data_IF_964757939754
#
_entry.id   IF_964757939754
#
_cell.length_a   1.000
_cell.length_b   1.000
_cell.length_c   1.000
_cell.angle_alpha   90.00
_cell.angle_beta   90.00
_cell.angle_gamma   90.00
#
_symmetry.space_group_name_H-M   'P 1'
#
loop_
_entity.id
_entity.type
_entity.pdbx_description
1 polymer ?
#
# COMPACT_ATOMS: atom_id res chain seq x y z
N UNK A 1 -34.27 18.16 -7.80
CA UNK A 1 -33.81 16.92 -8.42
C UNK A 1 -32.31 17.03 -8.24
N UNK A 2 -32.47 16.17 -6.70
CA UNK A 2 -30.73 16.55 -6.17
C UNK A 2 -29.61 15.58 -6.65
N UNK A 3 -28.84 16.27 -7.39
CA UNK A 3 -27.12 16.15 -7.86
C UNK A 3 -26.29 15.47 -7.17
N UNK A 4 -26.28 14.17 -6.76
CA UNK A 4 -25.98 13.31 -5.97
C UNK A 4 -24.64 12.71 -6.53
N UNK A 5 -23.26 13.19 -6.76
CA UNK A 5 -21.73 13.56 -7.04
C UNK A 5 -21.67 11.92 -6.24
N UNK A 6 -21.51 11.20 -6.94
CA UNK A 6 -20.71 9.65 -6.73
C UNK A 6 -19.48 9.62 -6.88
N UNK A 7 -18.85 9.61 -5.81
CA UNK A 7 -17.15 9.32 -5.91
C UNK A 7 -16.80 8.07 -5.95
N UNK A 8 -15.65 7.27 -6.54
CA UNK A 8 -15.05 5.86 -6.52
C UNK A 8 -13.66 6.43 -5.60
N UNK A 9 -13.35 5.55 -4.31
CA UNK A 9 -12.30 4.73 -4.02
C UNK A 9 -11.31 3.81 -4.59
N UNK A 10 -10.19 4.24 -4.66
CA UNK A 10 -9.37 3.27 -5.50
C UNK A 10 -7.91 2.81 -4.37
N UNK A 11 -7.74 1.78 -3.84
CA UNK A 11 -6.45 1.68 -2.81
C UNK A 11 -5.42 1.71 -3.61
N UNK A 12 -4.18 2.24 -3.01
CA UNK A 12 -3.25 1.75 -4.16
C UNK A 12 -2.34 0.34 -4.32
N UNK A 13 -2.33 -0.63 -5.22
CA UNK A 13 -1.94 -2.14 -5.13
C UNK A 13 -2.97 -2.78 -4.80
N UNK A 14 -4.43 -2.51 -4.50
CA UNK A 14 -5.38 -3.22 -4.61
C UNK A 14 -6.02 -3.12 -5.59
N UNK A 15 -7.42 -4.48 -5.41
CA UNK A 15 -8.46 -3.95 -6.59
C UNK A 15 -9.74 -3.81 -6.06
N UNK A 16 -9.95 -3.40 -4.63
CA UNK A 16 -10.67 -2.63 -4.13
C UNK A 16 -11.25 -1.22 -4.13
N UNK A 17 -12.09 -1.03 -4.72
CA UNK A 17 -13.27 0.20 -5.24
C UNK A 17 -14.29 0.14 -4.17
N UNK A 18 -14.10 1.52 -3.48
CA UNK A 18 -15.26 1.48 -2.75
C UNK A 18 -16.43 3.17 -3.11
N UNK A 19 -17.31 3.06 -3.30
CA UNK A 19 -18.27 4.16 -3.85
C UNK A 19 -18.48 4.68 -2.47
N UNK A 20 -18.55 6.13 -2.42
CA UNK A 20 -18.61 7.11 -1.92
C UNK A 20 -19.51 8.31 -2.19
N UNK A 21 -20.62 8.32 -1.59
CA UNK A 21 -22.04 9.16 -1.92
C UNK A 21 -21.30 10.85 -1.40
N UNK A 22 -21.66 12.08 -2.06
CA UNK A 22 -21.26 13.06 -1.58
C UNK A 22 -21.96 13.13 0.00
N UNK A 23 -23.44 12.40 0.86
CA UNK A 23 -23.71 12.48 1.41
C UNK A 23 -22.94 12.15 2.51
N UNK A 24 -21.61 11.05 2.37
CA UNK A 24 -20.90 10.17 3.54
C UNK A 24 -19.74 11.32 3.49
N UNK A 25 -19.84 12.61 3.12
CA UNK A 25 -18.24 13.57 3.30
C UNK A 25 -18.80 13.66 4.88
N UNK A 26 -17.87 13.72 5.72
CA UNK A 26 -17.95 14.37 7.40
C UNK A 26 -18.47 15.35 7.52
N UNK A 27 -19.34 16.32 7.56
CA UNK A 27 -19.37 17.84 7.93
C UNK A 27 -17.89 18.10 8.93
N UNK A 28 -17.88 18.89 8.55
CA UNK A 28 -16.56 19.88 9.67
C UNK A 28 -17.49 20.14 10.42
N UNK A 29 -17.16 20.31 11.38
CA UNK A 29 -17.02 20.64 12.89
C UNK A 29 -17.66 21.78 13.27
N UNK A 30 -19.22 22.56 12.71
CA UNK A 30 -19.40 23.95 12.30
C UNK A 30 -19.26 24.59 13.14
N UNK A 31 -17.78 25.28 13.59
CA UNK A 31 -17.47 26.69 14.48
C UNK A 31 -18.47 27.84 14.12
N UNK A 32 -19.55 28.18 15.19
CA UNK A 32 -20.21 29.22 14.32
C UNK A 32 -18.99 30.67 14.08
N UNK A 33 -19.41 31.22 13.07
CA UNK A 33 -18.27 31.92 12.19
C UNK A 33 -18.43 33.36 13.02
N UNK A 34 -19.63 33.47 13.44
CA UNK A 34 -20.14 34.77 14.26
C UNK A 34 -20.83 34.21 15.87
N UNK A 35 -21.04 34.78 16.72
CA UNK A 35 -21.87 34.63 18.01
C UNK A 35 -22.53 35.94 18.00
N UNK A 36 -23.72 36.22 18.15
CA UNK A 36 -24.03 37.37 17.75
C UNK A 36 -24.60 37.37 19.49
N UNK A 37 -24.73 38.62 20.81
CA UNK A 37 -25.48 38.69 21.99
C UNK A 37 -26.82 38.96 21.92
N UNK A 38 -28.14 38.68 21.86
CA UNK A 38 -29.30 39.29 21.52
C UNK A 38 -29.76 38.80 23.23
N UNK A 39 -30.43 40.14 23.89
CA UNK A 39 -31.21 40.10 25.17
C UNK A 39 -30.91 38.63 26.01
N UNK A 40 -29.06 38.75 26.50
CA UNK A 40 -28.05 38.01 27.48
C UNK A 40 -28.33 36.61 26.92
N UNK A 41 -28.50 36.34 25.14
CA UNK A 41 -28.72 34.67 25.08
C UNK A 41 -27.17 34.62 24.13
N UNK A 42 -26.41 33.93 23.83
CA UNK A 42 -25.99 33.95 22.43
C UNK A 42 -26.56 33.07 21.30
N UNK A 43 -26.18 34.07 20.44
CA UNK A 43 -27.25 33.22 19.36
C UNK A 43 -25.97 32.70 18.45
N UNK A 44 -25.80 31.67 18.11
CA UNK A 44 -24.56 31.09 16.96
C UNK A 44 -25.31 31.19 16.03
N UNK A 45 -23.90 31.58 15.18
CA UNK A 45 -24.77 31.65 13.34
C UNK A 45 -23.54 30.99 12.77
N UNK A 46 -24.07 30.13 11.86
CA UNK A 46 -23.33 29.31 10.95
C UNK A 46 -23.53 29.47 9.79
N UNK A 47 -22.17 29.76 8.89
CA UNK A 47 -22.71 29.86 7.56
C UNK A 47 -23.50 29.21 6.93
N UNK A 48 -24.19 29.71 5.70
CA UNK A 48 -24.99 28.84 4.35
C UNK A 48 -24.04 27.42 3.80
N UNK A 49 -25.00 26.44 3.52
CA UNK A 49 -24.28 25.13 3.09
C UNK A 49 -23.34 25.47 2.01
N UNK A 50 -23.42 26.38 1.39
CA UNK A 50 -23.09 26.47 0.50
C UNK A 50 -21.18 26.95 0.53
N UNK A 51 -20.64 27.49 1.58
CA UNK A 51 -19.61 27.82 2.13
C UNK A 51 -19.48 26.41 2.93
N UNK A 52 -19.86 25.47 3.15
CA UNK A 52 -18.96 24.50 3.92
C UNK A 52 -17.91 23.80 3.70
N UNK A 53 -16.74 23.57 3.80
CA UNK A 53 -16.03 22.50 3.24
C UNK A 53 -15.44 21.31 3.47
N UNK A 54 -15.90 20.10 2.20
CA UNK A 54 -15.87 19.14 2.77
C UNK A 54 -14.75 18.43 2.68
N UNK A 55 -13.93 17.91 3.71
CA UNK A 55 -12.86 17.20 3.63
C UNK A 55 -13.22 15.75 3.45
N UNK A 56 -12.26 15.21 2.23
CA UNK A 56 -12.18 14.13 2.49
C UNK A 56 -11.15 13.47 3.50
N UNK A 57 -11.61 12.50 4.10
CA UNK A 57 -10.64 11.48 5.24
C UNK A 57 -9.16 11.79 4.42
N UNK A 58 -8.30 12.30 4.75
CA UNK A 58 -6.78 13.26 4.29
C UNK A 58 -6.36 11.82 4.81
N UNK A 59 -5.90 10.61 4.11
CA UNK A 59 -5.15 9.58 3.79
C UNK A 59 -4.52 9.96 2.54
N UNK A 60 -3.63 11.02 2.82
CA UNK A 60 -2.60 11.53 1.73
C UNK A 60 -1.73 10.74 1.10
N UNK A 61 -2.07 10.24 -0.10
CA UNK A 61 -0.63 8.86 -0.75
C UNK A 61 -1.73 7.60 -0.43
N UNK A 62 -2.75 7.36 0.32
CA UNK A 62 -2.78 5.96 0.16
C UNK A 62 -3.76 5.45 -0.68
N UNK A 63 -4.46 6.50 -1.16
CA UNK A 63 -5.91 6.12 -2.31
C UNK A 63 -5.95 7.10 -3.47
N UNK A 64 -6.65 6.70 -4.30
CA UNK A 64 -6.96 7.99 -5.66
C UNK A 64 -8.46 7.63 -5.81
N UNK A 65 -9.17 9.29 -5.81
CA UNK A 65 -10.62 9.21 -6.35
C UNK A 65 -10.86 9.80 -7.46
N UNK A 66 -12.15 8.97 -7.85
CA UNK A 66 -11.95 9.03 -9.50
C UNK A 66 -13.31 9.65 -9.62
N UNK A 67 -14.07 10.01 -10.52
CA UNK A 67 -15.38 10.51 -10.65
C UNK A 67 -16.55 9.38 -11.72
N UNK A 68 -15.75 8.68 -12.28
CA UNK A 68 -16.02 7.06 -13.05
C UNK A 68 -15.83 6.13 -12.44
N UNK A 69 -16.60 5.39 -12.53
CA UNK A 69 -16.54 4.04 -11.46
C UNK A 69 -15.92 2.98 -12.68
N UNK A 70 -15.90 3.14 -13.89
CA UNK A 70 -15.30 2.07 -15.01
C UNK A 70 -13.55 2.66 -14.76
N UNK A 71 -13.37 3.75 -15.21
CA UNK A 71 -12.06 4.70 -15.17
C UNK A 71 -11.29 4.03 -13.47
N UNK A 72 -11.81 4.04 -12.17
CA UNK A 72 -11.87 3.84 -10.63
C UNK A 72 -11.31 2.35 -11.26
N UNK A 73 -12.71 1.34 -11.60
CA UNK A 73 -11.90 0.00 -11.98
C UNK A 73 -10.91 -0.52 -12.73
N UNK A 74 -10.57 -0.16 -13.78
CA UNK A 74 -9.28 0.40 -14.60
C UNK A 74 -8.14 0.55 -13.75
N UNK A 75 -8.14 1.97 -12.95
CA UNK A 75 -7.05 1.86 -11.84
C UNK A 75 -6.64 0.82 -11.41
N UNK A 76 -7.78 0.39 -10.50
CA UNK A 76 -7.93 -0.62 -9.42
C UNK A 76 -6.86 -1.86 -9.89
N UNK A 77 -7.44 -2.35 -11.43
CA UNK A 77 -6.56 -3.80 -11.95
C UNK A 77 -5.51 -3.11 -12.38
N UNK A 78 -5.25 -2.29 -13.11
CA UNK A 78 -3.57 -1.35 -13.26
C UNK A 78 -2.58 -1.04 -11.80
N UNK A 79 -3.22 -1.02 -10.89
CA UNK A 79 -2.76 -0.68 -9.47
C UNK A 79 -2.03 -1.97 -9.20
N UNK A 80 -2.76 -3.47 -9.17
CA UNK A 80 -2.66 -4.16 -9.01
C UNK A 80 -1.79 -5.23 -9.69
N UNK A 81 -2.16 -5.15 -10.92
CA UNK A 81 -1.01 -5.65 -12.29
C UNK A 81 0.05 -5.16 -11.63
N UNK A 82 0.60 -4.12 -11.19
CA UNK A 82 1.48 -3.06 -11.31
C UNK A 82 2.62 -3.83 -9.96
N UNK A 83 1.65 -3.76 -8.91
CA UNK A 83 2.33 -4.77 -7.68
C UNK A 83 2.64 -6.31 -7.53
N UNK A 84 1.91 -6.73 -8.68
CA UNK A 84 2.15 -8.38 -8.73
C UNK A 84 3.56 -8.55 -9.29
N UNK A 85 3.61 -7.11 -10.34
CA UNK A 85 4.86 -7.12 -11.12
C UNK A 85 6.11 -6.91 -10.22
N UNK A 86 5.86 -5.90 -9.64
CA UNK A 86 6.68 -5.86 -8.35
C UNK A 86 6.81 -6.72 -7.32
N UNK A 87 6.41 -7.91 -7.28
CA UNK A 87 6.61 -9.18 -6.28
C UNK A 87 7.37 -10.46 -7.04
N UNK A 88 6.55 -10.45 -8.26
CA UNK A 88 7.44 -10.84 -9.28
C UNK A 88 9.37 -10.40 -9.33
N UNK A 89 9.52 -9.25 -9.49
CA UNK A 89 10.68 -8.50 -9.89
C UNK A 89 11.78 -8.99 -8.53
N UNK A 90 10.96 -8.94 -7.26
CA UNK A 90 11.68 -9.10 -5.91
C UNK A 90 11.84 -10.98 -5.27
N UNK A 91 11.07 -11.22 -6.05
CA UNK A 91 10.98 -13.30 -5.79
C UNK A 91 12.48 -13.89 -6.79
N UNK A 92 12.55 -13.27 -8.06
CA UNK A 92 13.65 -13.33 -8.85
C UNK A 92 15.05 -12.99 -8.39
N UNK A 93 14.98 -11.48 -7.95
CA UNK A 93 16.34 -11.34 -7.01
C UNK A 93 16.75 -12.01 -5.78
N UNK A 94 15.98 -12.52 -5.53
CA UNK A 94 16.14 -13.91 -3.68
C UNK A 94 16.43 -14.84 -4.79
N UNK A 95 15.65 -15.40 -5.83
CA UNK A 95 16.28 -16.42 -6.51
C UNK A 95 17.82 -16.57 -7.17
N UNK A 96 18.03 -15.17 -7.81
CA UNK A 96 19.05 -15.05 -8.13
C UNK A 96 20.37 -14.87 -6.56
N UNK A 97 20.43 -14.53 -6.07
CA UNK A 97 20.82 -14.56 -4.45
C UNK A 97 20.91 -15.62 -4.34
N UNK A 98 19.88 -16.66 -4.34
CA UNK A 98 20.47 -18.14 -3.86
C UNK A 98 21.21 -18.75 -4.61
N UNK A 99 21.12 -18.41 -6.08
CA UNK A 99 21.62 -19.26 -6.74
C UNK A 99 22.94 -18.88 -6.41
N UNK A 100 23.59 -17.16 -6.32
CA UNK A 100 25.13 -17.29 -6.26
C UNK A 100 25.53 -17.66 -4.70
N UNK A 101 24.63 -17.37 -3.95
CA UNK A 101 25.06 -18.44 -2.51
C UNK A 101 25.79 -19.83 -2.65
N UNK A 102 24.67 -20.46 -3.27
CA UNK A 102 24.99 -21.66 -4.62
C UNK A 102 26.21 -21.99 -4.86
N UNK A 103 26.56 -20.98 -5.71
CA UNK A 103 27.79 -21.23 -6.28
C UNK A 103 28.88 -20.92 -5.71
N UNK A 104 28.76 -19.99 -4.86
CA UNK A 104 30.10 -19.17 -4.04
C UNK A 104 30.49 -20.69 -3.24
N UNK A 105 29.72 -21.19 -2.29
CA UNK A 105 29.98 -22.30 -1.19
C UNK A 105 30.47 -23.40 -2.46
N UNK A 106 29.69 -23.60 -3.36
CA UNK A 106 29.59 -24.98 -3.85
C UNK A 106 31.23 -25.39 -3.72
N UNK A 107 31.90 -24.82 -4.11
CA UNK A 107 33.70 -25.32 -4.42
C UNK A 107 34.22 -25.96 -2.92
N UNK A 108 33.44 -24.49 -1.74
CA UNK A 108 34.21 -24.94 -0.83
C UNK A 108 33.52 -26.42 0.19
N UNK A 109 32.28 -26.61 0.00
CA UNK A 109 31.67 -27.49 0.29
C UNK A 109 31.78 -29.13 -0.18
N UNK A 110 32.34 -29.07 -1.46
CA UNK A 110 33.31 -29.81 -1.76
C UNK A 110 34.55 -30.38 -1.96
N UNK A 111 36.09 -29.16 -2.48
CA UNK A 111 36.42 -29.38 -1.82
C UNK A 111 36.76 -29.71 -0.46
N UNK A 112 36.54 -29.11 0.56
CA UNK A 112 36.31 -29.75 1.85
C UNK A 112 35.97 -31.06 2.24
N UNK A 113 34.94 -31.84 1.64
CA UNK A 113 34.37 -33.00 1.95
C UNK A 113 35.59 -33.63 1.41
N UNK A 114 35.87 -33.40 0.19
CA UNK A 114 37.06 -34.00 -0.85
C UNK A 114 38.38 -34.39 -0.01
N UNK A 115 38.83 -33.15 0.63
CA UNK A 115 40.15 -32.98 1.35
C UNK A 115 39.81 -33.58 2.48
N UNK A 116 38.70 -33.65 2.96
CA UNK A 116 38.90 -34.50 4.35
C UNK A 116 38.59 -36.09 4.44
N UNK A 117 38.13 -36.30 2.97
CA UNK A 117 38.65 -38.02 2.47
C UNK A 117 39.73 -37.74 2.46
N UNK A 118 40.60 -37.72 1.63
CA UNK A 118 41.71 -38.03 1.09
C UNK A 118 42.61 -38.08 2.69
N UNK A 119 42.57 -36.65 3.33
CA UNK A 119 42.77 -37.01 4.80
C UNK A 119 42.83 -38.64 5.65
N UNK A 120 41.72 -38.65 5.50
CA UNK A 120 41.22 -40.07 6.70
C UNK A 120 41.75 -41.59 5.77
N UNK A 121 41.90 -41.01 4.31
CA UNK A 121 42.53 -42.28 3.25
C UNK A 121 44.03 -42.47 3.76
N UNK A 122 44.54 -41.53 3.58
CA UNK A 122 46.12 -41.19 4.26
C UNK A 122 46.51 -41.40 5.30
N UNK A 123 45.66 -40.59 6.90
CA UNK A 123 46.00 -41.50 7.99
C UNK A 123 45.60 -43.09 7.77
N UNK A 124 44.93 -43.46 7.37
CA UNK A 124 44.55 -45.09 7.39
C UNK A 124 45.34 -45.97 6.44
N UNK A 125 46.18 -45.50 5.73
CA UNK A 125 47.11 -45.73 4.51
C UNK A 125 48.58 -46.08 5.51
N UNK A 126 48.74 -44.69 6.07
CA UNK A 126 50.30 -44.42 7.40
C UNK A 126 50.08 -45.67 8.25
N UNK A 127 49.04 -46.22 8.87
CA UNK A 127 49.10 -46.97 10.01
C UNK A 127 48.77 -48.38 9.74
N UNK A 128 49.47 -48.84 8.20
CA UNK A 128 49.88 -50.45 8.00
C UNK A 128 51.48 -50.38 7.64
#
# INVERSE_FOLDING_TARGET
MENYSKYYRVFINDTKVIELSTNNFLYFDTRPYKIIWTDHHPIKVYCSVANQSFRLHSSIGKYHDYTDKIMAMEKAKEGALRYISSLIKQAQGIISTLKQYRNDHYEDLNKNLIDSQIRKLELASTNR
#
